data_IF_143366325995
#
_entry.id   IF_143366325995
#
_cell.length_a   1.000
_cell.length_b   1.000
_cell.length_c   1.000
_cell.angle_alpha   90.00
_cell.angle_beta   90.00
_cell.angle_gamma   90.00
#
_symmetry.space_group_name_H-M   'P 1'
#
loop_
_entity.id
_entity.type
_entity.pdbx_description
1 polymer ?
#
# COMPACT_ATOMS: atom_id res chain seq x y z
N UNK A 1 1.87 -18.84 20.97
CA UNK A 1 1.55 -18.30 19.48
C UNK A 1 2.36 -17.35 18.77
N UNK A 2 2.94 -17.90 17.98
CA UNK A 2 4.39 -16.81 17.50
C UNK A 2 3.89 -15.91 16.26
N UNK A 3 4.17 -14.72 16.73
CA UNK A 3 4.04 -13.66 16.09
C UNK A 3 4.67 -14.14 14.49
N UNK A 4 3.96 -14.18 13.47
CA UNK A 4 4.51 -14.24 12.10
C UNK A 4 4.65 -13.11 11.90
N UNK A 5 5.95 -12.87 11.78
CA UNK A 5 6.15 -11.28 10.71
C UNK A 5 5.42 -11.40 9.73
N UNK A 6 4.80 -10.34 9.11
CA UNK A 6 4.10 -11.05 7.89
C UNK A 6 4.56 -9.97 6.98
N UNK A 7 6.12 -9.27 7.57
CA UNK A 7 6.45 -8.35 6.39
C UNK A 7 7.84 -9.15 6.21
N UNK A 8 7.67 -9.82 5.23
CA UNK A 8 9.05 -10.45 4.27
C UNK A 8 10.39 -9.28 4.47
N UNK A 9 11.53 -10.04 4.25
CA UNK A 9 12.81 -9.57 4.78
C UNK A 9 13.30 -8.38 3.91
N UNK A 10 12.33 -8.45 2.13
CA UNK A 10 13.04 -7.87 1.02
C UNK A 10 12.42 -6.49 1.24
N UNK A 11 11.85 -5.95 2.60
CA UNK A 11 11.86 -4.18 2.07
C UNK A 11 12.67 -3.95 3.38
N UNK A 12 13.86 -4.07 3.67
CA UNK A 12 14.64 -4.20 4.71
C UNK A 12 16.14 -3.51 4.02
N UNK A 13 16.26 -3.15 2.72
CA UNK A 13 17.35 -2.49 2.33
C UNK A 13 16.75 -1.29 1.03
N UNK A 14 16.86 -0.30 1.83
CA UNK A 14 16.67 1.42 1.68
C UNK A 14 16.70 1.44 0.23
N UNK A 15 16.40 2.00 -0.54
CA UNK A 15 16.32 3.51 -1.50
C UNK A 15 15.10 3.80 -2.38
N UNK A 16 14.46 4.75 -1.50
CA UNK A 16 13.03 5.32 -1.80
C UNK A 16 11.49 4.31 -1.87
N UNK A 17 11.02 4.83 -1.30
CA UNK A 17 9.32 4.19 -1.02
C UNK A 17 8.64 4.18 -2.49
N UNK A 18 8.87 3.45 -3.11
CA UNK A 18 7.64 3.11 -4.62
C UNK A 18 6.93 4.22 -5.13
N UNK A 19 5.79 4.49 -3.72
CA UNK A 19 4.98 5.30 -3.95
C UNK A 19 5.76 6.73 -4.10
N UNK A 20 6.53 7.06 -3.22
CA UNK A 20 7.30 8.21 -3.36
C UNK A 20 8.10 8.42 -4.87
N UNK A 21 8.74 7.27 -5.48
CA UNK A 21 8.98 7.55 -6.69
C UNK A 21 7.98 7.27 -8.25
N UNK A 22 6.86 7.29 -7.01
CA UNK A 22 5.49 6.95 -8.33
C UNK A 22 5.19 8.30 -8.26
N UNK A 23 4.81 9.09 -7.26
CA UNK A 23 4.67 10.76 -6.73
C UNK A 23 6.02 11.68 -7.97
N UNK A 24 6.74 11.39 -7.89
CA UNK A 24 7.99 11.92 -7.89
C UNK A 24 8.21 11.93 -9.78
N UNK A 25 7.70 10.99 -10.43
CA UNK A 25 7.27 10.73 -11.70
C UNK A 25 6.19 10.94 -12.60
N UNK A 26 5.03 11.02 -11.42
CA UNK A 26 3.92 11.12 -12.13
C UNK A 26 2.52 12.13 -11.39
N UNK A 27 3.59 13.16 -10.46
CA UNK A 27 2.49 13.84 -9.62
C UNK A 27 1.66 13.29 -8.97
N UNK A 28 0.02 14.22 -9.02
CA UNK A 28 -0.82 13.27 -8.09
C UNK A 28 -1.36 12.40 -8.79
N UNK A 29 -1.18 11.93 -10.28
CA UNK A 29 -1.79 10.85 -11.09
C UNK A 29 -1.66 9.53 -10.23
N UNK A 30 -0.09 9.35 -9.28
CA UNK A 30 0.23 8.24 -8.92
C UNK A 30 -0.48 7.58 -7.74
N UNK A 31 -1.90 8.72 -7.56
CA UNK A 31 -3.13 8.37 -6.43
C UNK A 31 -3.92 7.18 -7.29
N UNK A 32 -3.94 7.22 -8.52
CA UNK A 32 -4.62 5.79 -9.09
C UNK A 32 -3.77 4.68 -8.59
N UNK A 33 -2.48 4.34 -8.53
CA UNK A 33 -1.73 3.06 -8.08
C UNK A 33 -2.22 2.43 -6.99
N UNK A 34 -2.37 4.12 -5.86
CA UNK A 34 -3.04 3.62 -4.55
C UNK A 34 -4.47 3.13 -4.63
N UNK A 35 -4.98 3.85 -5.41
CA UNK A 35 -6.63 2.79 -5.32
C UNK A 35 -6.35 1.86 -6.11
N UNK A 36 -5.78 1.26 -6.94
CA UNK A 36 -6.07 0.30 -7.71
C UNK A 36 -5.53 -0.20 -6.67
N UNK A 37 -4.46 -0.41 -5.66
CA UNK A 37 -3.89 -1.60 -4.88
C UNK A 37 -5.08 -1.56 -3.30
N UNK A 38 -5.81 -0.65 -2.96
CA UNK A 38 -6.54 -0.92 -2.33
C UNK A 38 -8.03 -1.98 -3.02
N UNK A 39 -8.60 -1.83 -4.36
CA UNK A 39 -9.55 -2.58 -5.07
C UNK A 39 -8.67 -4.02 -5.15
N UNK A 40 -7.55 -3.61 -5.72
CA UNK A 40 -6.86 -5.37 -6.10
C UNK A 40 -6.86 -6.09 -4.77
N UNK A 41 -6.53 -5.89 -3.45
CA UNK A 41 -6.81 -6.67 -2.31
C UNK A 41 -8.09 -6.65 -1.98
N UNK A 42 -8.73 -6.05 -1.51
CA UNK A 42 -10.13 -6.00 -1.72
C UNK A 42 -10.84 -6.77 -2.08
N UNK A 43 -10.71 -6.98 -3.31
CA UNK A 43 -11.47 -8.11 -4.29
C UNK A 43 -10.67 -9.22 -3.96
N UNK A 44 -9.27 -9.74 -3.77
CA UNK A 44 -8.45 -10.81 -3.25
C UNK A 44 -8.73 -11.58 -1.98
N UNK A 45 -9.07 -10.69 -1.04
CA UNK A 45 -8.71 -11.45 0.02
C UNK A 45 -9.56 -12.55 0.42
N UNK A 46 -10.80 -12.68 0.28
CA UNK A 46 -11.34 -13.68 0.09
C UNK A 46 -10.58 -15.30 -0.31
N UNK A 47 -10.03 -15.12 -1.29
CA UNK A 47 -9.74 -16.26 -2.45
C UNK A 47 -8.27 -16.38 -2.58
N UNK A 48 -7.38 -15.04 -1.79
CA UNK A 48 -5.95 -15.57 -1.69
C UNK A 48 -5.41 -15.79 -0.26
N UNK A 49 -5.07 -14.37 0.02
CA UNK A 49 -4.24 -14.08 1.50
C UNK A 49 -5.31 -13.64 2.56
N UNK A 50 -6.69 -13.83 2.86
CA UNK A 50 -7.34 -13.59 3.53
C UNK A 50 -6.95 -11.89 4.45
N UNK A 51 -6.77 -12.34 5.73
CA UNK A 51 -6.73 -10.94 6.62
C UNK A 51 -5.47 -10.12 6.09
N UNK A 52 -4.33 -10.78 5.44
CA UNK A 52 -2.70 -9.78 5.05
C UNK A 52 -3.12 -9.03 4.10
N UNK A 53 -4.50 -9.49 2.90
CA UNK A 53 -4.60 -8.57 1.80
C UNK A 53 -5.37 -7.47 2.42
N UNK A 54 -6.22 -7.69 3.58
CA UNK A 54 -7.24 -6.54 4.33
C UNK A 54 -6.50 -5.35 4.69
N UNK A 55 -5.29 -6.12 5.31
CA UNK A 55 -3.87 -5.09 6.11
C UNK A 55 -3.00 -4.50 5.17
N UNK A 56 -2.94 -5.45 3.87
CA UNK A 56 -2.30 -4.48 2.76
C UNK A 56 -3.23 -3.38 2.50
N UNK A 57 -4.87 -3.64 2.23
CA UNK A 57 -5.81 -2.35 2.02
C UNK A 57 -5.93 -1.62 2.48
N UNK A 58 -5.58 -1.64 4.03
CA UNK A 58 -5.34 -0.37 5.02
C UNK A 58 -4.72 0.25 4.77
N UNK A 59 -3.01 -0.14 4.47
CA UNK A 59 -1.76 0.30 4.08
C UNK A 59 -1.93 1.30 3.24
N UNK A 60 -2.64 0.73 2.19
CA UNK A 60 -2.63 1.85 0.60
C UNK A 60 -3.38 2.84 1.19
N UNK A 61 -4.99 2.36 1.94
CA UNK A 61 -5.46 3.38 2.33
C UNK A 61 -5.41 4.68 3.38
N UNK A 62 -4.88 4.44 4.13
CA UNK A 62 -3.66 5.43 5.27
C UNK A 62 -2.99 6.04 4.48
N UNK A 63 -2.05 5.69 3.87
CA UNK A 63 -1.40 6.68 3.13
C UNK A 63 -1.79 7.60 2.28
N UNK A 64 -3.23 7.24 0.85
CA UNK A 64 -4.14 7.91 0.62
C UNK A 64 -4.81 9.16 1.39
N UNK A 65 -4.94 8.74 2.79
CA UNK A 65 -5.91 9.71 2.97
C UNK A 65 -4.48 10.49 3.32
N UNK A 66 -3.58 10.57 4.04
CA UNK A 66 -1.93 11.21 4.09
C UNK A 66 -1.96 12.21 3.23
N UNK A 67 -2.07 11.25 1.51
CA UNK A 67 -1.81 12.52 0.33
C UNK A 67 -2.85 13.63 0.05
N UNK A 68 -4.06 13.30 0.56
CA UNK A 68 -5.13 14.25 0.67
C UNK A 68 -5.38 15.11 1.90
N UNK A 69 -4.99 14.73 2.89
CA UNK A 69 -4.50 15.68 3.60
C UNK A 69 -3.62 16.64 3.66
N UNK A 70 -2.64 16.10 2.87
CA UNK A 70 -1.25 17.20 2.58
C UNK A 70 -1.71 18.12 1.59
N UNK A 71 -2.68 17.82 0.80
CA UNK A 71 -3.20 19.18 -0.44
C UNK A 71 -4.19 20.17 0.57
N UNK A 72 -4.77 20.44 1.40
CA UNK A 72 -5.24 21.10 2.38
C UNK A 72 -4.37 21.89 2.72
#
# INVERSE_FOLDING_TARGET
>A
MTDKNIRPDYYRHGTVDVIAVLYLLFGDTARVFLVGNIIKYIVRYRDKNGMEDLIKARTYLDRLIEEEGKQK
#
